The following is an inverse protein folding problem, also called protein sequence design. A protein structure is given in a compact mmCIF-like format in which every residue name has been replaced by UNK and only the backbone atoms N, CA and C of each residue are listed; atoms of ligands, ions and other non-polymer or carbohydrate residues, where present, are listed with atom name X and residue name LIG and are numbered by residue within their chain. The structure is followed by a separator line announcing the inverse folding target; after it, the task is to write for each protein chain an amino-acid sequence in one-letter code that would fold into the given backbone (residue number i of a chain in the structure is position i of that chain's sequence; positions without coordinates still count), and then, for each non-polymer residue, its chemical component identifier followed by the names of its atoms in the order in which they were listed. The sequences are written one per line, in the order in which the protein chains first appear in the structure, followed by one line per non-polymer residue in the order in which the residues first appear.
data_IF_383409255294
#
_entry.id   IF_383409255294
#
_cell.length_a   1.000
_cell.length_b   1.000
_cell.length_c   1.000
_cell.angle_alpha   90.00
_cell.angle_beta   90.00
_cell.angle_gamma   90.00
#
_symmetry.space_group_name_H-M   'P 1'
#
loop_
_entity.id
_entity.type
_entity.pdbx_description
1 polymer ?
#
# COMPACT_ATOMS: atom_id res chain seq x y z
N UNK A 1 -13.03 4.78 -15.51
CA UNK A 1 -13.99 5.70 -14.82
C UNK A 1 -13.62 5.45 -13.60
N UNK A 2 -13.93 6.51 -12.99
CA UNK A 2 -13.34 7.22 -11.51
C UNK A 2 -14.41 7.95 -10.94
N UNK A 3 -14.68 7.51 -9.53
CA UNK A 3 -16.03 7.90 -8.63
C UNK A 3 -14.91 8.97 -7.81
N UNK A 4 -15.23 10.16 -7.28
CA UNK A 4 -14.67 10.82 -6.08
C UNK A 4 -15.91 10.66 -5.25
N UNK A 5 -15.01 10.67 -3.77
CA UNK A 5 -16.64 10.27 -2.67
C UNK A 5 -15.92 11.21 -1.42
N UNK A 6 -16.59 12.45 -1.63
CA UNK A 6 -15.71 13.30 -0.53
C UNK A 6 -16.90 13.12 1.18
N UNK A 7 -16.44 12.77 1.79
CA UNK A 7 -16.97 12.59 3.08
C UNK A 7 -16.57 13.97 4.13
N UNK A 8 -17.36 14.30 5.24
CA UNK A 8 -17.35 15.58 6.24
C UNK A 8 -15.73 14.96 6.92
N UNK A 9 -15.41 16.49 7.77
CA UNK A 9 -14.23 15.83 8.80
C UNK A 9 -14.79 15.24 10.02
N UNK A 10 -16.15 14.92 10.35
CA UNK A 10 -16.59 14.51 11.12
C UNK A 10 -17.53 13.09 11.33
N UNK A 11 -17.21 12.75 10.05
CA UNK A 11 -17.75 11.20 9.42
C UNK A 11 -16.95 10.38 10.60
N UNK A 12 -17.96 9.64 11.26
CA UNK A 12 -18.03 8.70 12.09
C UNK A 12 -16.91 7.49 11.19
N UNK A 13 -16.33 6.73 12.05
CA UNK A 13 -15.08 5.69 11.88
C UNK A 13 -16.26 4.48 11.37
N UNK A 14 -17.30 3.85 11.79
CA UNK A 14 -18.58 3.54 11.08
C UNK A 14 -19.49 3.85 10.07
N UNK A 15 -19.48 4.95 9.53
CA UNK A 15 -19.78 5.75 8.33
C UNK A 15 -18.63 5.22 7.43
N UNK A 16 -17.61 5.67 7.54
CA UNK A 16 -16.16 5.60 6.93
C UNK A 16 -16.46 3.70 5.95
N UNK A 17 -16.28 2.78 7.44
CA UNK A 17 -16.49 1.51 6.84
C UNK A 17 -17.45 1.11 6.10
N UNK A 18 -18.90 1.23 6.38
CA UNK A 18 -19.65 1.25 5.80
C UNK A 18 -20.00 1.47 4.49
N UNK A 19 -19.50 2.77 4.16
CA UNK A 19 -18.87 3.31 2.71
C UNK A 19 -17.72 2.32 2.08
N UNK A 20 -17.14 1.77 2.77
CA UNK A 20 -16.11 0.95 2.14
C UNK A 20 -16.55 -0.26 1.61
N UNK A 21 -18.02 -0.52 2.65
CA UNK A 21 -17.77 -2.24 2.27
C UNK A 21 -18.94 -2.24 1.24
N UNK A 22 -20.02 -1.11 0.75
CA UNK A 22 -20.67 -0.82 -0.05
C UNK A 22 -19.84 -0.92 -1.17
N UNK A 23 -18.50 -0.29 -1.62
CA UNK A 23 -17.83 -0.33 -2.49
C UNK A 23 -17.30 -1.65 -3.08
N UNK A 24 -16.50 -2.13 -1.55
CA UNK A 24 -16.36 -3.73 -1.70
C UNK A 24 -17.39 -4.75 -2.50
N UNK A 25 -18.70 -4.39 -2.11
CA UNK A 25 -19.35 -5.51 -3.05
C UNK A 25 -20.28 -4.77 -4.37
N UNK A 26 -20.03 -3.50 -4.66
CA UNK A 26 -20.27 -2.91 -6.17
C UNK A 26 -19.63 -3.29 -6.79
N UNK A 27 -20.14 -4.52 -7.89
CA UNK A 27 -19.10 -5.17 -9.09
C UNK A 27 -18.59 -3.74 -10.45
N UNK A 28 -18.91 -3.18 -10.15
CA UNK A 28 -18.58 -1.85 -11.26
C UNK A 28 -17.42 -1.10 -10.55
N UNK A 29 -17.02 -1.51 -9.22
CA UNK A 29 -15.66 -1.14 -8.23
C UNK A 29 -14.59 -1.83 -8.56
N UNK A 30 -13.41 -1.35 -9.39
CA UNK A 30 -12.16 -2.68 -9.33
C UNK A 30 -11.25 -2.08 -8.32
N UNK A 31 -11.27 -1.12 -7.81
CA UNK A 31 -9.99 -0.58 -7.31
C UNK A 31 -10.39 0.32 -5.65
N UNK A 32 -10.44 0.12 -5.09
CA UNK A 32 -11.10 1.41 -3.61
C UNK A 32 -9.53 2.14 -3.02
N UNK A 33 -9.22 3.17 -3.00
CA UNK A 33 -8.32 4.10 -2.83
C UNK A 33 -8.84 5.04 -1.38
N UNK A 34 -8.20 4.88 0.15
CA UNK A 34 -8.71 5.75 0.72
C UNK A 34 -7.61 7.16 1.12
N UNK A 35 -7.79 8.04 0.54
CA UNK A 35 -6.84 9.44 1.21
C UNK A 35 -6.44 9.42 2.43
N UNK A 36 -5.20 9.21 3.02
CA UNK A 36 -4.26 9.31 3.88
C UNK A 36 -3.86 10.61 4.27
N UNK A 37 -3.09 11.64 5.08
CA UNK A 37 -3.98 11.35 6.80
C UNK A 37 -5.82 11.25 7.22
N UNK A 38 -6.54 10.22 7.26
CA UNK A 38 -7.47 10.34 8.14
C UNK A 38 -7.97 10.81 9.16
N UNK A 39 -8.84 11.68 9.53
CA UNK A 39 -9.17 12.04 10.73
C UNK A 39 -8.86 11.50 12.04
N UNK A 40 -7.78 11.86 12.92
CA UNK A 40 -7.03 11.36 14.19
C UNK A 40 -7.81 10.47 14.85
N UNK A 41 -8.96 10.23 15.43
CA UNK A 41 -10.18 9.82 15.63
C UNK A 41 -10.77 8.63 15.25
N UNK A 42 -10.06 8.11 13.56
CA UNK A 42 -10.68 7.40 13.11
C UNK A 42 -9.82 6.49 13.21
N UNK A 43 -9.47 4.37 13.47
CA UNK A 43 -8.52 4.04 13.10
C UNK A 43 -8.28 3.56 11.88
N UNK A 44 -7.28 4.26 11.28
CA UNK A 44 -7.07 3.92 10.22
C UNK A 44 -6.22 2.22 9.84
N UNK A 45 -6.02 1.56 10.80
CA UNK A 45 -5.76 0.54 10.41
C UNK A 45 -6.86 -0.51 10.19
N UNK A 46 -8.05 -0.10 10.79
CA UNK A 46 -9.74 -0.48 10.34
C UNK A 46 -10.16 -0.23 9.03
N UNK A 47 -9.51 1.02 8.50
CA UNK A 47 -10.08 1.73 7.54
C UNK A 47 -9.69 0.77 6.36
N UNK A 48 -7.98 0.34 6.22
CA UNK A 48 -6.96 -0.16 5.46
C UNK A 48 -7.74 -1.67 5.26
N UNK A 49 -8.15 -2.87 6.27
CA UNK A 49 -8.22 -3.27 6.46
C UNK A 49 -9.95 -4.23 5.98
N UNK A 50 -10.83 -3.06 6.30
CA UNK A 50 -11.59 -3.03 5.38
C UNK A 50 -11.79 -2.94 4.43
N UNK A 51 -11.03 -2.90 3.27
CA UNK A 51 -10.78 -2.75 1.71
C UNK A 51 -10.43 -3.91 1.34
N UNK A 52 -11.43 -5.11 0.22
CA UNK A 52 -11.16 -5.81 -0.01
C UNK A 52 -9.32 -6.01 -0.14
N UNK A 53 -8.85 -7.30 -0.41
CA UNK A 53 -7.64 -7.45 -0.87
C UNK A 53 -7.43 -7.35 -2.48
N UNK A 54 -8.96 -8.02 -3.18
CA UNK A 54 -9.02 -7.81 -4.76
C UNK A 54 -9.04 -6.52 -4.92
N UNK A 55 -9.68 -5.59 -4.30
CA UNK A 55 -9.46 -3.94 -4.95
C UNK A 55 -9.17 -2.65 -4.08
N UNK A 56 -7.80 -3.59 -3.08
CA UNK A 56 -6.61 -2.54 -3.02
C UNK A 56 -5.81 -2.37 -3.58
N UNK A 57 -5.84 -1.26 -4.61
CA UNK A 57 -5.04 -0.80 -5.21
C UNK A 57 -4.02 0.21 -4.73
N UNK A 58 -3.91 0.13 -3.58
CA UNK A 58 -2.95 0.81 -2.92
C UNK A 58 -1.74 0.42 -2.36
N UNK A 59 -1.85 -1.51 -1.90
CA UNK A 59 -1.34 -2.50 -1.67
C UNK A 59 -0.90 -2.72 -0.22
N UNK A 60 -1.61 -2.11 0.66
CA UNK A 60 -1.58 -1.52 2.11
C UNK A 60 -2.57 -2.49 2.84
N UNK A 61 -3.42 -3.52 2.45
CA UNK A 61 -4.04 -4.44 3.30
C UNK A 61 -2.81 -5.74 3.74
N UNK A 62 -3.00 -6.07 4.77
CA UNK A 62 -2.10 -7.00 5.18
C UNK A 62 -1.81 -8.33 4.36
N UNK A 63 -3.19 -8.84 3.81
CA UNK A 63 -3.16 -9.71 2.66
C UNK A 63 -2.16 -9.52 1.57
N UNK A 64 -2.26 -8.49 1.13
CA UNK A 64 -1.39 -7.90 -0.02
C UNK A 64 0.38 -7.82 0.64
N UNK A 65 0.21 -7.39 1.72
CA UNK A 65 1.61 -7.09 2.11
C UNK A 65 2.09 -8.60 2.48
N UNK A 66 1.64 -9.36 2.97
CA UNK A 66 1.69 -10.62 3.16
C UNK A 66 2.17 -11.67 2.04
N UNK A 67 1.36 -11.61 0.80
CA UNK A 67 1.68 -12.01 -0.47
C UNK A 67 2.80 -11.37 -0.73
N UNK A 68 3.60 -10.08 -1.48
CA UNK A 68 4.56 -9.40 -1.61
C UNK A 68 5.63 -10.05 -0.62
N UNK A 69 5.78 -10.24 0.50
CA UNK A 69 6.61 -10.85 1.62
C UNK A 69 7.00 -12.18 1.16
N UNK A 70 6.01 -13.32 0.16
CA UNK A 70 6.49 -14.23 -0.27
C UNK A 70 6.47 -14.70 -1.74
N UNK A 71 6.79 -13.41 -2.87
CA UNK A 71 6.90 -13.51 -3.97
C UNK A 71 5.43 -13.54 -4.73
N UNK A 72 4.44 -13.58 -3.93
CA UNK A 72 2.80 -14.02 -4.49
C UNK A 72 2.14 -13.40 -5.28
N UNK A 73 1.45 -13.13 -6.43
CA UNK A 73 0.76 -12.09 -6.88
C UNK A 73 -0.05 -11.44 -5.99
N UNK A 74 -0.15 -10.17 -6.07
CA UNK A 74 -0.65 -9.21 -5.36
C UNK A 74 -0.81 -7.50 -5.60
N UNK A 75 -1.61 -6.85 -5.19
CA UNK A 75 -1.78 -5.30 -5.33
C UNK A 75 -0.10 -5.05 -4.98
N UNK A 76 0.69 -4.19 -5.18
CA UNK A 76 1.93 -3.75 -4.44
C UNK A 76 1.70 -2.28 -3.58
N UNK A 77 2.42 -2.01 -2.71
CA UNK A 77 2.69 -0.49 -2.28
C UNK A 77 2.67 0.61 -3.45
N UNK A 78 2.48 1.30 -3.69
CA UNK A 78 1.87 2.32 -4.76
C UNK A 78 3.58 2.81 -4.87
N UNK A 79 4.00 3.75 -4.30
CA UNK A 79 4.91 4.15 -3.63
C UNK A 79 6.22 3.39 -4.17
N UNK A 80 6.26 2.14 -3.10
CA UNK A 80 7.42 1.42 -2.96
C UNK A 80 7.69 0.54 -4.93
N UNK A 81 6.19 0.21 -5.26
CA UNK A 81 6.42 -0.22 -6.58
C UNK A 81 6.74 1.20 -7.80
N UNK A 82 6.32 2.11 -7.18
CA UNK A 82 6.92 3.27 -8.58
C UNK A 82 8.60 3.65 -8.74
N UNK A 83 9.08 3.27 -7.15
CA UNK A 83 10.39 3.61 -6.75
C UNK A 83 11.52 2.08 -7.23
N UNK A 84 10.80 0.76 -7.73
CA UNK A 84 11.28 0.02 -8.21
C UNK A 84 11.32 -0.24 -9.92
N UNK A 85 9.68 0.70 -10.63
CA UNK A 85 9.93 0.81 -11.99
C UNK A 85 10.97 2.09 -12.48
N UNK A 86 10.79 2.90 -11.85
CA UNK A 86 11.66 4.20 -12.19
C UNK A 86 13.02 3.53 -11.58
N UNK A 87 13.54 2.67 -11.49
CA UNK A 87 15.10 2.18 -11.03
C UNK A 87 14.60 1.34 -12.21
N UNK A 88 13.99 0.41 -12.80
CA UNK A 88 13.63 -0.55 -13.93
C UNK A 88 14.21 0.57 -14.83
N UNK A 89 13.74 1.31 -15.47
CA UNK A 89 14.00 2.98 -16.52
C UNK A 89 15.40 3.36 -16.43
N UNK A 90 16.15 3.50 -15.13
CA UNK A 90 17.38 3.69 -15.59
C UNK A 90 18.19 2.55 -15.89
N UNK A 91 17.79 1.20 -16.09
CA UNK A 91 18.54 0.31 -17.01
C UNK A 91 19.52 -0.22 -15.46
N UNK A 92 19.42 0.42 -14.03
CA UNK A 92 20.19 0.14 -13.09
C UNK A 92 19.58 -1.08 -12.14
N UNK A 93 20.54 -2.34 -12.16
CA UNK A 93 20.22 -3.88 -11.79
C UNK A 93 20.31 -3.57 -10.35
N UNK A 94 19.64 -3.98 -9.16
CA UNK A 94 19.25 -3.96 -8.03
C UNK A 94 20.92 -4.98 -7.41
N UNK A 95 20.40 -6.34 -8.47
CA UNK A 95 21.00 -7.75 -7.78
C UNK A 95 21.98 -7.44 -7.08
N UNK A 96 22.28 -7.84 -5.84
CA UNK A 96 23.89 -7.89 -5.55
C UNK A 96 24.13 -6.95 -4.61
N UNK A 97 23.88 -5.97 -5.02
CA UNK A 97 23.76 -4.22 -4.70
C UNK A 97 23.64 -4.29 -2.99
N UNK A 98 24.04 -2.99 -2.16
CA UNK A 98 23.73 -3.06 -1.22
C UNK A 98 22.72 -1.55 -0.97
N UNK A 99 21.73 -1.95 -0.80
CA UNK A 99 20.52 -0.78 -0.61
C UNK A 99 20.40 -0.20 1.11
N UNK A 100 20.49 0.69 1.02
CA UNK A 100 19.72 1.56 2.31
C UNK A 100 18.91 2.51 2.48
N UNK A 101 17.80 1.92 2.99
CA UNK A 101 16.61 2.29 3.25
C UNK A 101 16.36 3.51 4.26
N UNK A 102 16.14 4.67 4.29
CA UNK A 102 15.89 5.30 5.35
C UNK A 102 15.11 5.80 5.95
N UNK A 103 14.63 4.84 6.91
CA UNK A 103 12.84 5.47 7.18
C UNK A 103 12.20 3.63 6.92
N UNK A 104 11.24 3.83 8.12
CA UNK A 104 11.04 2.42 8.34
C UNK A 104 9.08 1.96 8.56
N UNK A 105 8.12 3.24 8.04
CA UNK A 105 7.09 3.02 7.52
C UNK A 105 6.33 1.80 7.13
N UNK A 106 5.44 2.05 7.60
CA UNK A 106 4.33 0.52 7.23
C UNK A 106 4.12 0.98 5.89
N UNK A 107 3.81 1.72 5.15
CA UNK A 107 3.66 2.06 3.36
C UNK A 107 4.47 2.43 2.70
N UNK A 108 5.63 2.74 3.05
CA UNK A 108 7.00 3.54 2.36
C UNK A 108 8.14 2.28 2.20
N UNK A 109 8.83 2.75 3.61
CA UNK A 109 9.88 2.61 4.06
C UNK A 109 9.94 0.43 4.12
N UNK A 110 9.46 0.27 4.60
CA UNK A 110 9.22 -1.65 5.18
C UNK A 110 8.99 -2.10 3.35
N UNK A 111 8.49 -1.81 3.03
CA UNK A 111 7.97 -2.51 1.78
C UNK A 111 8.79 -1.90 0.45
N UNK A 112 9.49 -1.42 0.32
CA UNK A 112 10.30 -0.90 -0.45
C UNK A 112 11.47 -1.96 -0.06
N UNK A 113 11.83 -1.97 0.74
CA UNK A 113 13.26 -2.53 1.31
C UNK A 113 13.23 -4.37 0.80
N UNK A 114 11.62 -4.63 1.26
CA UNK A 114 10.98 -5.94 0.72
C UNK A 114 11.43 -5.98 -1.12
N UNK A 115 10.92 -5.48 -1.32
CA UNK A 115 10.72 -5.57 -2.73
C UNK A 115 12.67 -5.21 -3.29
N UNK A 116 13.34 -4.70 -2.92
CA UNK A 116 14.63 -4.59 -2.91
C UNK A 116 15.17 -6.08 -2.69
N UNK A 117 14.72 -6.73 -1.52
CA UNK A 117 15.25 -7.75 -1.25
C UNK A 117 14.93 -9.17 -2.16
N UNK A 118 13.54 -8.98 -2.37
CA UNK A 118 13.22 -9.83 -3.74
C UNK A 118 13.66 -9.41 -4.86
N UNK A 119 14.26 -8.91 -5.25
CA UNK A 119 15.32 -8.12 -6.42
C UNK A 119 16.50 -8.65 -5.94
N UNK A 120 16.96 -9.52 -5.08
CA UNK A 120 18.48 -9.73 -4.62
C UNK A 120 19.19 -8.80 -4.46
N UNK A 121 18.46 -7.38 -3.55
CA UNK A 121 19.63 -6.87 -3.08
C UNK A 121 19.93 -7.07 -1.57
N UNK A 122 21.17 -6.52 -0.92
CA UNK A 122 21.27 -6.65 0.29
C UNK A 122 20.61 -5.44 1.02
N UNK A 123 19.77 -5.49 2.16
CA UNK A 123 18.92 -4.72 2.19
C UNK A 123 19.26 -3.69 4.00
N UNK A 124 19.79 -2.43 4.64
CA UNK A 124 20.13 -2.16 5.21
C UNK A 124 18.89 -0.99 5.57
N UNK A 125 18.19 -1.23 7.02
CA UNK A 125 17.57 0.04 7.42
C UNK A 125 17.97 1.01 8.82
N UNK A 126 17.62 2.43 8.08
CA UNK A 126 18.16 3.23 9.11
C UNK A 126 16.53 3.71 9.60
N UNK A 127 16.50 4.54 10.94
CA UNK A 127 15.65 5.64 11.42
C UNK A 127 16.32 6.08 12.13
N UNK A 128 15.51 7.29 13.18
CA UNK A 128 15.36 8.20 14.08
C UNK A 128 15.40 6.86 15.47
#
# INVERSE_FOLDING_TARGET
HSILIEMPEDVSEQGLLAKIDELNQDPQIHGILVQLPIPKYIDEKKVIESISPAKDVDGFHPINIGRMMTGQNAFLPCTPYGIMVLLEETGISVSGKHVVVVGRSNIVGKPVGQLMLNQHATVTYCHS
#
